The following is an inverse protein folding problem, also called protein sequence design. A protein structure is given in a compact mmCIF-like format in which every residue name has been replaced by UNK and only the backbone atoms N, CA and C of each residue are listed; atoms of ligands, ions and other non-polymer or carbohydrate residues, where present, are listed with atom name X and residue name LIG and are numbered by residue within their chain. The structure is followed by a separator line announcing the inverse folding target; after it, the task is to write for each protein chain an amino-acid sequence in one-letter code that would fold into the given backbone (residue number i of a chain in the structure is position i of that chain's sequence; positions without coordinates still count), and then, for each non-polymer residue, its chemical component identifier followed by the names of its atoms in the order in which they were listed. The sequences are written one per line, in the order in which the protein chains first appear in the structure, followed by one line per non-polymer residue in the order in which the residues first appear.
data_IF_037853535508
#
_entry.id   IF_037853535508
#
_cell.length_a   1.000
_cell.length_b   1.000
_cell.length_c   1.000
_cell.angle_alpha   90.00
_cell.angle_beta   90.00
_cell.angle_gamma   90.00
#
_symmetry.space_group_name_H-M   'P 1'
#
loop_
_entity.id
_entity.type
_entity.pdbx_description
1 polymer ?
#
# COMPACT_ATOMS: atom_id res chain seq x y z
N UNK A 1 12.04 5.64 -5.09
CA UNK A 1 11.64 5.31 -6.47
C UNK A 1 10.90 5.14 -7.06
N UNK A 2 9.59 4.49 -6.84
CA UNK A 2 8.67 3.88 -7.01
C UNK A 2 7.75 4.86 -7.29
N UNK A 3 7.64 6.13 -6.78
CA UNK A 3 6.72 7.04 -6.98
C UNK A 3 6.96 8.42 -7.83
N UNK A 4 8.33 8.63 -8.12
CA UNK A 4 9.28 9.16 -9.25
C UNK A 4 9.61 8.39 -10.50
N UNK A 5 8.79 7.06 -10.71
CA UNK A 5 9.71 6.51 -11.33
C UNK A 5 9.60 6.96 -13.19
N UNK A 6 8.39 7.84 -13.50
CA UNK A 6 7.93 8.39 -14.53
C UNK A 6 8.62 9.49 -14.60
N UNK A 7 9.11 10.61 -13.77
CA UNK A 7 9.94 11.39 -13.91
C UNK A 7 11.01 10.86 -13.75
N UNK A 8 12.43 10.06 -13.43
CA UNK A 8 13.43 10.24 -13.48
C UNK A 8 13.83 8.81 -14.37
N UNK A 9 13.17 8.58 -15.39
CA UNK A 9 12.90 8.07 -16.57
C UNK A 9 13.26 6.53 -16.27
N UNK A 10 12.80 5.77 -14.92
CA UNK A 10 12.56 4.44 -14.55
C UNK A 10 14.48 3.98 -14.46
N UNK A 11 14.38 2.89 -14.78
CA UNK A 11 15.76 2.19 -14.99
C UNK A 11 17.36 3.00 -15.88
N UNK A 12 16.73 3.73 -16.18
CA UNK A 12 17.65 4.91 -16.76
C UNK A 12 18.74 6.09 -15.98
N UNK A 13 17.59 5.73 -15.03
CA UNK A 13 18.29 6.98 -13.58
C UNK A 13 19.22 6.18 -12.65
N UNK A 14 20.14 6.70 -12.65
CA UNK A 14 21.02 6.71 -11.60
C UNK A 14 20.60 6.20 -10.11
N UNK A 15 19.88 6.95 -9.70
CA UNK A 15 19.06 7.49 -8.61
C UNK A 15 18.60 6.44 -8.41
N UNK A 16 17.52 5.95 -9.38
CA UNK A 16 16.32 4.98 -8.97
C UNK A 16 17.15 3.44 -8.85
N UNK A 17 18.01 2.89 -9.57
CA UNK A 17 18.81 2.05 -9.53
C UNK A 17 19.94 2.04 -7.84
N UNK A 18 20.28 3.10 -7.61
CA UNK A 18 21.07 3.23 -6.24
C UNK A 18 19.84 2.76 -5.28
N UNK A 19 18.63 3.65 -5.29
CA UNK A 19 17.10 3.40 -4.23
C UNK A 19 16.96 2.05 -4.52
N UNK A 20 17.02 1.17 -5.40
CA UNK A 20 16.58 -0.08 -5.71
C UNK A 20 17.46 -1.02 -4.93
N UNK A 21 18.79 -0.49 -5.59
CA UNK A 21 20.16 -1.74 -4.43
C UNK A 21 19.47 -1.74 -3.03
N UNK A 22 19.78 -0.37 -2.43
CA UNK A 22 19.82 -0.39 -0.95
C UNK A 22 18.60 -0.85 -0.44
N UNK A 23 17.20 -1.02 -1.27
CA UNK A 23 15.98 -1.31 -0.44
C UNK A 23 15.75 -3.25 -0.55
N UNK A 24 16.84 -3.38 -1.78
CA UNK A 24 16.97 -4.83 -1.41
C UNK A 24 17.81 -5.38 -0.49
N UNK A 25 19.18 -4.53 -1.05
CA UNK A 25 20.43 -5.28 0.01
C UNK A 25 19.38 -4.77 2.07
N UNK A 26 18.66 -3.93 2.36
CA UNK A 26 17.66 -3.75 2.95
C UNK A 26 17.20 -4.82 4.39
N UNK A 27 16.28 -5.21 2.78
CA UNK A 27 15.23 -5.86 2.98
C UNK A 27 15.98 -7.51 3.21
N UNK A 28 17.15 -7.82 2.46
CA UNK A 28 17.92 -8.86 2.45
C UNK A 28 18.38 -9.02 4.26
N UNK A 29 19.29 -7.63 4.19
CA UNK A 29 20.01 -8.30 5.57
C UNK A 29 18.75 -8.34 6.97
N UNK A 30 17.30 -7.61 6.54
CA UNK A 30 16.70 -7.51 7.46
C UNK A 30 15.86 -8.77 7.88
N UNK A 31 15.64 -9.92 6.47
CA UNK A 31 15.21 -10.85 6.82
C UNK A 31 16.73 -12.12 7.43
N UNK A 32 17.75 -11.85 6.92
CA UNK A 32 19.18 -12.83 7.48
C UNK A 32 19.35 -12.91 8.89
N UNK A 33 18.54 -11.33 9.23
CA UNK A 33 18.75 -10.97 10.23
C UNK A 33 17.78 -11.47 11.47
N UNK A 34 16.30 -11.04 10.90
CA UNK A 34 14.81 -11.53 12.07
C UNK A 34 14.93 -13.07 11.78
N UNK A 35 15.64 -13.82 11.07
CA UNK A 35 15.99 -15.22 10.80
C UNK A 35 16.79 -16.15 11.80
N UNK A 36 17.76 -15.10 12.13
CA UNK A 36 19.23 -15.31 12.75
C UNK A 36 19.18 -15.42 14.63
N UNK A 37 18.43 -14.19 14.74
CA UNK A 37 17.49 -13.61 16.54
C UNK A 37 17.17 -14.49 17.11
N UNK A 38 17.40 -14.52 18.45
CA UNK A 38 16.74 -15.63 19.23
C UNK A 38 15.79 -14.65 19.93
N UNK A 39 15.29 -13.48 19.58
CA UNK A 39 14.08 -12.49 20.11
C UNK A 39 13.60 -11.63 18.87
N UNK A 40 13.00 -12.41 17.46
CA UNK A 40 12.38 -11.64 16.60
C UNK A 40 11.61 -10.85 16.62
N UNK A 41 11.65 -9.82 16.06
CA UNK A 41 10.17 -8.73 15.71
C UNK A 41 9.30 -9.20 15.30
N UNK A 42 9.54 -9.58 14.07
CA UNK A 42 8.80 -10.47 12.85
C UNK A 42 9.23 -11.92 12.81
N UNK A 43 7.84 -12.40 13.64
CA UNK A 43 7.85 -13.77 13.61
C UNK A 43 8.01 -14.27 12.14
N UNK A 44 9.04 -14.76 11.24
CA UNK A 44 8.17 -15.26 9.97
C UNK A 44 7.89 -16.92 10.03
N UNK A 45 8.25 -17.32 11.02
CA UNK A 45 7.71 -18.52 11.08
C UNK A 45 5.97 -18.84 10.67
N UNK A 46 5.29 -17.94 11.04
CA UNK A 46 3.50 -17.38 10.79
C UNK A 46 3.33 -17.77 9.01
N UNK A 47 4.62 -17.37 8.03
CA UNK A 47 3.99 -17.67 7.07
C UNK A 47 3.93 -19.01 6.24
N UNK A 48 4.50 -20.52 6.97
CA UNK A 48 4.22 -21.71 7.27
C UNK A 48 3.02 -21.56 7.21
N UNK A 49 2.19 -21.34 7.75
CA UNK A 49 0.60 -21.35 8.13
C UNK A 49 -0.16 -21.28 6.73
N UNK A 50 -0.74 -21.99 5.56
CA UNK A 50 -1.01 -21.61 4.62
C UNK A 50 -2.39 -20.34 4.87
N UNK A 51 -2.85 -20.19 6.19
CA UNK A 51 -4.35 -19.56 6.63
C UNK A 51 -3.70 -17.93 6.73
N UNK A 52 -2.52 -17.86 6.97
CA UNK A 52 -1.40 -16.56 7.76
C UNK A 52 -1.07 -16.10 6.16
N UNK A 53 -0.51 -17.27 5.44
CA UNK A 53 -0.07 -16.41 4.13
C UNK A 53 -0.94 -16.34 3.03
N UNK A 54 -2.24 -16.89 3.35
CA UNK A 54 -3.27 -16.45 2.23
C UNK A 54 -3.58 -14.86 2.85
N UNK A 55 -3.98 -14.96 3.99
CA UNK A 55 -4.32 -14.02 4.58
C UNK A 55 -3.94 -12.74 4.78
N UNK A 56 -2.09 -12.59 4.46
CA UNK A 56 -1.68 -12.11 3.96
C UNK A 56 -1.46 -11.24 2.72
N UNK A 57 -1.32 -12.62 1.16
CA UNK A 57 -1.83 -12.40 0.36
C UNK A 57 -3.31 -11.44 -0.33
N UNK A 58 -4.17 -12.05 0.76
CA UNK A 58 -5.81 -11.18 0.05
C UNK A 58 -5.43 -9.45 0.72
N UNK A 59 -5.06 -9.89 1.85
CA UNK A 59 -4.78 -8.15 1.92
C UNK A 59 -4.17 -7.21 1.50
N UNK A 60 -3.02 -7.92 0.86
CA UNK A 60 -1.97 -6.93 0.19
C UNK A 60 -2.47 -6.97 -1.22
N UNK A 61 -3.03 -7.84 -1.76
CA UNK A 61 -3.95 -7.43 -2.73
C UNK A 61 -5.01 -6.67 -2.88
N UNK A 62 -5.83 -6.90 -2.25
CA UNK A 62 -7.26 -6.39 -1.71
C UNK A 62 -6.40 -4.31 -1.65
N UNK A 63 -5.71 -3.88 -0.82
CA UNK A 63 -4.99 -2.64 -0.74
C UNK A 63 -3.96 -2.48 -2.27
N UNK A 64 -3.44 -3.21 -2.88
CA UNK A 64 -2.84 -2.92 -4.01
C UNK A 64 -4.47 -2.41 -4.92
N UNK A 65 -5.31 -3.12 -5.65
CA UNK A 65 -6.07 -3.00 -6.21
C UNK A 65 -7.07 -1.43 -5.50
N UNK A 66 -7.04 -1.14 -3.92
CA UNK A 66 -7.79 -0.36 -3.48
C UNK A 66 -6.99 1.10 -3.75
N UNK A 67 -5.83 1.17 -3.64
CA UNK A 67 -4.75 2.14 -3.49
C UNK A 67 -5.05 2.63 -5.72
N UNK A 68 -5.08 2.13 -6.17
CA UNK A 68 -4.95 1.78 -7.75
C UNK A 68 -6.13 2.56 -8.07
N UNK A 69 -7.69 2.24 -7.42
CA UNK A 69 -8.98 2.70 -7.68
C UNK A 69 -9.63 4.19 -6.78
N UNK A 70 -8.73 4.04 -5.74
CA UNK A 70 -8.66 5.24 -5.04
C UNK A 70 -8.00 6.81 -5.93
N UNK A 71 -7.10 7.04 -7.02
CA UNK A 71 -6.15 7.48 -7.22
C UNK A 71 -7.26 7.59 -9.23
N UNK A 72 -7.09 6.12 -9.27
CA UNK A 72 -8.04 6.22 -11.06
C UNK A 72 -9.12 6.97 -10.25
N UNK A 73 -10.35 6.70 -9.89
CA UNK A 73 -11.42 7.00 -10.02
C UNK A 73 -11.75 8.86 -10.32
N UNK A 74 -11.04 9.50 -9.74
CA UNK A 74 -10.88 10.71 -9.62
C UNK A 74 -10.47 11.16 -11.23
N UNK A 75 -9.25 10.88 -11.24
CA UNK A 75 -8.55 10.82 -12.75
C UNK A 75 -9.62 10.39 -13.91
N UNK A 76 -10.69 9.11 -13.70
CA UNK A 76 -11.32 9.34 -14.76
C UNK A 76 -12.49 10.33 -14.95
N UNK A 77 -12.91 10.50 -13.77
CA UNK A 77 -14.05 11.83 -13.42
C UNK A 77 -13.60 12.82 -14.16
N UNK A 78 -12.41 13.25 -14.20
CA UNK A 78 -11.56 14.73 -14.52
C UNK A 78 -11.57 14.29 -16.29
N UNK A 79 -10.73 13.05 -16.69
CA UNK A 79 -10.13 13.08 -17.71
C UNK A 79 -11.26 12.94 -18.96
N UNK A 80 -11.95 11.75 -18.50
CA UNK A 80 -13.30 11.21 -19.46
C UNK A 80 -14.83 11.64 -19.32
N UNK A 81 -14.84 12.01 -18.11
CA UNK A 81 -16.28 13.06 -17.57
C UNK A 81 -16.24 14.43 -17.57
N UNK A 82 -15.01 14.61 -17.82
CA UNK A 82 -14.99 16.69 -17.64
C UNK A 82 -15.47 17.54 -16.39
N UNK A 83 -15.24 16.45 -15.23
CA UNK A 83 -15.25 17.22 -14.08
C UNK A 83 -14.56 18.04 -13.73
N UNK A 84 -14.62 18.97 -13.34
CA UNK A 84 -13.39 20.11 -12.71
C UNK A 84 -13.17 18.93 -11.46
N UNK A 85 -11.58 19.54 -10.42
CA UNK A 85 -11.15 18.96 -9.87
C UNK A 85 -12.11 18.76 -8.31
N UNK A 86 -13.01 20.17 -8.01
CA UNK A 86 -13.72 20.04 -7.18
C UNK A 86 -15.34 18.66 -7.08
N UNK A 87 -15.59 18.76 -8.03
CA UNK A 87 -16.30 17.73 -8.48
C UNK A 87 -16.14 16.53 -8.44
N UNK A 88 -14.59 16.19 -9.09
CA UNK A 88 -14.40 14.81 -9.31
C UNK A 88 -13.98 14.45 -6.95
N UNK A 89 -13.38 15.42 -6.64
CA UNK A 89 -12.81 15.46 -5.35
C UNK A 89 -14.21 14.81 -4.69
N UNK A 90 -15.38 16.11 -4.78
CA UNK A 90 -16.58 15.91 -3.97
C UNK A 90 -17.16 13.82 -4.47
N UNK A 91 -17.24 13.78 -5.65
CA UNK A 91 -17.73 12.76 -6.23
C UNK A 91 -16.90 11.36 -5.69
N UNK A 92 -15.78 11.39 -5.00
CA UNK A 92 -14.44 10.37 -4.45
C UNK A 92 -14.77 10.65 -2.84
N UNK A 93 -14.88 12.09 -2.70
CA UNK A 93 -15.29 11.62 -1.22
C UNK A 93 -16.03 10.60 -0.54
N UNK A 94 -16.96 10.00 -0.69
CA UNK A 94 -17.56 9.37 0.33
C UNK A 94 -16.91 8.20 0.25
N UNK A 95 -15.45 7.60 -0.21
CA UNK A 95 -14.57 6.72 -0.47
C UNK A 95 -13.93 6.73 0.40
N UNK A 96 -13.57 7.95 1.11
CA UNK A 96 -12.59 8.11 2.52
C UNK A 96 -13.62 8.72 3.64
N UNK A 97 -14.15 9.47 3.86
CA UNK A 97 -15.71 9.71 4.78
C UNK A 97 -16.62 8.57 5.07
N UNK A 98 -17.05 7.85 4.81
CA UNK A 98 -18.00 6.41 5.22
C UNK A 98 -16.95 5.79 6.02
N UNK A 99 -15.99 5.31 5.89
CA UNK A 99 -15.13 4.44 6.63
C UNK A 99 -14.47 5.38 8.10
N UNK A 100 -14.23 6.91 8.05
CA UNK A 100 -14.20 7.44 9.05
C UNK A 100 -15.18 7.36 10.15
N UNK A 101 -16.27 7.80 9.04
CA UNK A 101 -17.81 7.51 9.82
C UNK A 101 -17.88 6.46 10.80
N UNK A 102 -18.02 5.46 9.97
CA UNK A 102 -18.28 3.83 10.22
C UNK A 102 -16.97 3.32 11.70
N UNK A 103 -15.83 3.92 11.73
CA UNK A 103 -15.09 3.49 12.37
C UNK A 103 -14.89 4.41 14.01
N UNK A 104 -16.10 5.46 13.64
CA UNK A 104 -16.04 6.44 15.01
C UNK A 104 -17.10 5.78 15.82
N UNK A 105 -18.12 5.36 14.90
CA UNK A 105 -19.41 4.76 15.98
C UNK A 105 -19.13 3.43 16.35
N UNK A 106 -17.66 2.45 15.80
CA UNK A 106 -17.04 1.50 16.84
C UNK A 106 -17.05 1.90 18.58
N UNK A 107 -18.08 2.23 18.92
CA UNK A 107 -17.70 1.50 20.64
C UNK A 107 -17.30 0.26 20.55
N UNK A 108 -16.41 0.01 21.56
CA UNK A 108 -15.65 -1.05 21.92
C UNK A 108 -16.77 -2.28 22.45
N UNK A 109 -17.48 -2.73 22.29
CA UNK A 109 -17.90 -3.70 22.63
C UNK A 109 -17.04 -4.69 23.30
N UNK A 110 -17.09 -4.88 24.65
CA UNK A 110 -15.93 -5.50 25.39
C UNK A 110 -14.88 -4.65 26.41
N UNK A 111 -15.60 -4.29 27.73
CA UNK A 111 -14.54 -5.08 28.83
C UNK A 111 -15.04 -5.74 29.06
#
# INVERSE_FOLDING_TARGET
MLDRGKELDWFSSQEIIILTVVAVVAICFLIVWELTDDNPIVDLSLFKSRNFTIGCLCISLAYMLYFGAIVLLPQLLQEVYGYTATWAGLASAPVGIIPVILFADYRPLCA
#
